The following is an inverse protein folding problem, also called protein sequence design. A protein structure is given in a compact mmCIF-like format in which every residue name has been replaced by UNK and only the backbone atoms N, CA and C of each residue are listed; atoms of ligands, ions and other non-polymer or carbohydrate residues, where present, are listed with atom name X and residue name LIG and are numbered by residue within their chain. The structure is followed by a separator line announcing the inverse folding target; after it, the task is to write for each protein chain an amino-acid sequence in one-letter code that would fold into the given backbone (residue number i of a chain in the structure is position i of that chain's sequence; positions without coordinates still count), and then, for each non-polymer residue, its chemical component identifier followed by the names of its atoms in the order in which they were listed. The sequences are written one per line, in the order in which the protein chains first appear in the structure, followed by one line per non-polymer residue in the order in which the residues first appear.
data_IF_030609191251
#
_entry.id   IF_030609191251
#
_cell.length_a   1.000
_cell.length_b   1.000
_cell.length_c   1.000
_cell.angle_alpha   90.00
_cell.angle_beta   90.00
_cell.angle_gamma   90.00
#
_symmetry.space_group_name_H-M   'P 1'
#
loop_
_entity.id
_entity.type
_entity.pdbx_description
1 polymer ?
#
# COMPACT_ATOMS: atom_id res chain seq x y z
N UNK A 1 -4.60 -12.35 4.60
CA UNK A 1 -2.91 -11.97 4.40
C UNK A 1 -2.97 -10.52 4.23
N UNK A 2 -3.35 -9.62 2.98
CA UNK A 2 -3.91 -8.36 2.88
C UNK A 2 -4.58 -7.78 3.31
N UNK A 3 -6.32 -8.64 3.44
CA UNK A 3 -6.79 -8.03 4.12
C UNK A 3 -6.80 -7.99 5.88
N UNK A 4 -5.46 -8.93 6.37
CA UNK A 4 -4.85 -8.60 7.95
C UNK A 4 -4.10 -7.69 7.89
N UNK A 5 -3.47 -7.03 7.28
CA UNK A 5 -2.25 -6.31 6.67
C UNK A 5 -3.10 -4.62 7.13
N UNK A 6 -4.88 -5.16 6.21
CA UNK A 6 -5.26 -3.76 5.45
C UNK A 6 -6.13 -3.42 7.11
N UNK A 7 -6.33 -4.39 7.85
CA UNK A 7 -7.06 -4.51 9.01
C UNK A 7 -6.03 -3.92 10.06
N UNK A 8 -5.13 -3.97 10.12
CA UNK A 8 -4.25 -3.44 11.43
C UNK A 8 -3.90 -1.91 10.27
N UNK A 9 -3.95 -1.67 9.38
CA UNK A 9 -3.69 -0.20 9.02
C UNK A 9 -4.95 0.61 9.24
N UNK A 10 -6.44 -0.06 8.80
CA UNK A 10 -7.27 0.28 9.58
C UNK A 10 -7.58 0.83 11.10
N UNK A 11 -6.61 0.12 11.91
CA UNK A 11 -7.04 0.01 13.42
C UNK A 11 -6.05 1.23 13.61
N UNK A 12 -4.69 1.66 13.06
CA UNK A 12 -3.93 2.90 13.15
C UNK A 12 -4.79 4.02 12.60
N UNK A 13 -5.40 3.64 11.72
CA UNK A 13 -6.43 4.99 11.72
C UNK A 13 -7.56 5.56 12.69
N UNK A 14 -8.14 4.35 12.75
CA UNK A 14 -9.16 4.66 14.47
C UNK A 14 -8.34 4.81 15.43
N UNK A 15 -7.29 4.22 15.94
CA UNK A 15 -6.13 4.49 17.17
C UNK A 15 -4.92 5.06 16.31
N UNK A 16 -4.28 5.89 16.11
CA UNK A 16 -3.59 6.74 15.89
C UNK A 16 -2.54 6.50 17.25
N UNK A 17 -1.62 6.35 16.61
CA UNK A 17 0.28 5.84 17.23
C UNK A 17 1.00 6.78 17.17
N UNK A 18 1.44 7.90 17.93
CA UNK A 18 2.53 8.93 17.59
C UNK A 18 3.66 8.37 16.69
N UNK A 19 4.37 7.02 17.13
CA UNK A 19 5.51 6.75 16.76
C UNK A 19 5.42 6.05 15.86
N UNK A 20 4.15 5.53 15.20
CA UNK A 20 3.51 4.66 13.99
C UNK A 20 3.70 5.25 12.53
N UNK A 21 4.96 4.51 11.43
CA UNK A 21 4.62 4.93 10.42
C UNK A 21 3.33 5.17 9.52
N UNK A 22 2.34 4.37 9.60
CA UNK A 22 1.11 4.17 8.89
C UNK A 22 0.50 5.39 9.57
N UNK A 23 0.14 5.68 10.97
CA UNK A 23 -0.42 6.95 11.17
C UNK A 23 0.05 8.12 11.06
N UNK A 24 1.44 8.20 10.71
CA UNK A 24 2.26 10.17 10.25
C UNK A 24 1.67 9.97 8.51
N UNK A 25 1.83 9.25 8.23
CA UNK A 25 1.45 8.90 6.24
C UNK A 25 -0.56 9.06 6.13
N UNK A 26 -1.20 8.50 7.42
CA UNK A 26 -2.71 9.17 7.46
C UNK A 26 -2.85 10.42 7.66
N UNK A 27 -2.26 10.89 8.08
CA UNK A 27 -2.19 12.30 9.33
C UNK A 27 -1.88 13.66 8.37
N UNK A 28 -0.52 12.85 7.38
CA UNK A 28 0.19 14.08 6.63
C UNK A 28 -0.96 14.18 5.22
N UNK A 29 -0.88 12.90 4.92
CA UNK A 29 -2.02 13.19 3.56
C UNK A 29 -1.32 12.19 2.31
N UNK A 30 0.28 11.58 3.13
CA UNK A 30 1.28 11.66 2.05
C UNK A 30 1.48 10.63 1.13
N UNK A 31 0.13 9.41 1.69
CA UNK A 31 0.33 8.37 0.75
C UNK A 31 0.16 8.06 -0.79
N UNK A 32 -0.47 9.19 -1.39
CA UNK A 32 0.04 9.03 -2.67
C UNK A 32 1.00 9.50 -3.14
N UNK A 33 1.96 10.31 -2.22
CA UNK A 33 3.26 10.41 -2.66
C UNK A 33 4.14 9.43 -2.54
N UNK A 34 4.25 8.50 -1.77
CA UNK A 34 4.73 7.40 -1.59
C UNK A 34 4.00 6.12 -2.33
N UNK A 35 3.09 6.13 -2.57
CA UNK A 35 2.56 4.98 -4.04
C UNK A 35 3.63 5.40 -5.46
N UNK A 36 3.54 6.93 -5.63
CA UNK A 36 4.42 7.27 -6.71
C UNK A 36 5.75 6.75 -6.75
N UNK A 37 6.46 7.13 -5.77
CA UNK A 37 7.88 6.07 -5.11
C UNK A 37 7.86 4.93 -5.24
N UNK A 38 7.26 4.28 -4.71
CA UNK A 38 7.41 2.77 -5.23
C UNK A 38 7.17 2.63 -6.41
N UNK A 39 6.21 3.08 -6.72
CA UNK A 39 6.15 2.70 -8.64
C UNK A 39 7.47 3.01 -9.25
N UNK A 40 7.60 4.09 -8.83
CA UNK A 40 9.20 4.51 -9.63
C UNK A 40 10.05 3.37 -9.30
N UNK A 41 10.58 3.05 -8.24
CA UNK A 41 11.76 1.84 -7.73
C UNK A 41 11.11 0.81 -8.19
N UNK A 42 10.10 0.50 -8.10
CA UNK A 42 9.74 -1.32 -8.90
C UNK A 42 10.16 -1.08 -10.12
N UNK A 43 9.70 0.11 -11.16
CA UNK A 43 10.00 -0.14 -12.42
C UNK A 43 11.61 -0.19 -12.50
N UNK A 44 12.35 0.52 -11.85
CA UNK A 44 13.71 0.71 -12.20
C UNK A 44 14.31 -0.42 -11.73
N UNK A 45 14.02 -1.23 -10.01
CA UNK A 45 14.12 -2.39 -10.07
C UNK A 45 13.77 -3.65 -11.03
N UNK A 46 12.83 -3.73 -11.81
CA UNK A 46 12.92 -4.61 -12.75
C UNK A 46 13.44 -4.11 -13.98
N UNK A 47 14.22 -3.02 -13.98
CA UNK A 47 15.55 -3.04 -15.20
C UNK A 47 16.35 -3.81 -15.18
N UNK A 48 16.94 -3.16 -13.85
CA UNK A 48 18.54 -2.81 -13.24
C UNK A 48 18.99 -3.40 -11.84
N UNK A 49 18.30 -4.85 -11.36
CA UNK A 49 18.37 -4.91 -10.21
C UNK A 49 18.06 -6.63 -10.17
N UNK A 50 18.20 -6.96 -8.81
CA UNK A 50 17.79 -8.36 -8.81
C UNK A 50 16.47 -9.04 -8.46
N UNK A 51 16.23 -9.99 -8.50
CA UNK A 51 14.87 -10.66 -8.44
C UNK A 51 14.34 -10.28 -6.53
N UNK A 52 15.39 -10.07 -5.47
CA UNK A 52 15.06 -9.81 -4.49
C UNK A 52 14.51 -8.18 -4.70
N UNK A 53 15.41 -7.33 -4.94
CA UNK A 53 14.73 -6.21 -5.13
C UNK A 53 13.46 -5.59 -5.66
N UNK A 54 13.02 -6.20 -6.87
CA UNK A 54 11.72 -6.61 -7.36
C UNK A 54 10.54 -7.31 -6.42
N UNK A 55 10.96 -7.97 -6.08
CA UNK A 55 10.11 -8.61 -4.69
C UNK A 55 10.20 -7.62 -3.48
N UNK A 56 11.20 -6.60 -2.93
CA UNK A 56 10.88 -5.68 -2.25
C UNK A 56 9.73 -4.38 -2.48
N UNK A 57 10.32 -3.72 -3.73
CA UNK A 57 9.59 -2.62 -3.83
C UNK A 57 8.04 -3.12 -4.89
N UNK A 58 7.76 -4.21 -4.88
CA UNK A 58 6.61 -4.84 -5.37
C UNK A 58 5.80 -4.69 -3.88
N UNK A 59 6.13 -5.46 -3.19
CA UNK A 59 5.71 -5.32 -1.80
C UNK A 59 5.74 -4.31 -0.71
N UNK A 60 6.43 -3.28 -1.09
CA UNK A 60 6.41 -1.77 -0.77
C UNK A 60 5.19 -1.25 -1.29
N UNK A 61 5.27 -0.99 -2.34
CA UNK A 61 4.09 -0.35 -3.63
C UNK A 61 2.27 -0.82 -3.01
N UNK A 62 2.61 -2.54 -3.03
CA UNK A 62 1.20 -3.09 -2.40
C UNK A 62 1.02 -2.20 -1.22
N UNK A 63 1.86 -2.44 0.14
CA UNK A 63 1.54 -1.77 1.41
C UNK A 63 1.17 -0.45 1.24
N UNK A 64 1.61 0.32 0.56
CA UNK A 64 1.50 1.86 0.39
C UNK A 64 0.40 2.13 -0.17
N UNK A 65 -0.37 1.10 -1.45
CA UNK A 65 -1.40 1.61 -1.75
C UNK A 65 -2.55 0.75 -1.35
N UNK A 66 -2.21 0.07 0.08
CA UNK A 66 -3.56 -0.52 0.87
C UNK A 66 -3.64 0.65 2.08
N UNK A 67 -2.59 1.36 2.46
CA UNK A 67 -2.32 2.66 3.28
C UNK A 67 -3.38 3.39 2.57
N UNK A 68 -3.12 3.97 1.01
CA UNK A 68 -3.51 4.75 0.51
C UNK A 68 -5.24 4.20 0.25
N UNK A 69 -6.10 3.49 0.17
CA UNK A 69 -6.62 3.09 0.48
C UNK A 69 -7.77 3.64 1.60
N UNK A 70 -7.00 2.89 2.56
CA UNK A 70 -7.35 3.60 4.20
C UNK A 70 -7.14 5.04 3.94
N UNK A 71 -6.62 5.34 3.79
CA UNK A 71 -6.87 7.23 3.72
C UNK A 71 -8.25 7.46 3.11
N UNK A 72 -8.37 7.18 1.65
CA UNK A 72 -9.48 7.66 0.92
C UNK A 72 -10.68 7.04 0.81
N UNK A 73 -10.61 5.61 2.23
CA UNK A 73 -11.67 5.31 2.56
C UNK A 73 -12.05 4.19 1.49
N UNK A 74 -11.50 3.65 0.86
CA UNK A 74 -11.66 2.48 0.04
C UNK A 74 -11.44 1.32 0.56
N UNK A 75 -12.39 0.04 1.20
CA UNK A 75 -12.05 -0.90 1.44
C UNK A 75 -11.18 -1.90 0.52
N UNK A 76 -10.62 -3.12 0.69
CA UNK A 76 -9.91 -4.41 0.00
C UNK A 76 -10.84 -4.79 -0.38
N UNK A 77 -11.57 -4.94 0.08
CA UNK A 77 -12.97 -6.45 -0.51
C UNK A 77 -13.33 -5.97 -1.77
N UNK A 78 -13.60 -3.98 -2.04
CA UNK A 78 -14.12 -3.48 -3.06
C UNK A 78 -13.29 -3.95 -4.08
N UNK A 79 -11.38 -3.75 -3.97
CA UNK A 79 -10.79 -3.62 -5.06
C UNK A 79 -10.69 -5.27 -5.43
N UNK A 80 -10.52 -5.75 -4.45
CA UNK A 80 -10.79 -7.61 -4.85
C UNK A 80 -11.74 -7.65 -5.77
N UNK A 81 -12.62 -7.53 -6.01
CA UNK A 81 -13.79 -7.80 -6.19
C UNK A 81 -13.75 -6.99 -7.88
N UNK A 82 -13.10 -6.13 -8.13
CA UNK A 82 -12.95 -5.50 -9.48
C UNK A 82 -11.91 -6.29 -9.74
N UNK A 83 -10.30 -6.63 -8.93
CA UNK A 83 -9.65 -7.41 -9.72
C UNK A 83 -10.67 -8.92 -10.05
N UNK A 84 -11.12 -9.67 -9.43
CA UNK A 84 -12.14 -10.38 -9.91
C UNK A 84 -12.56 -10.99 -11.47
N UNK A 85 -13.05 -9.15 -11.31
CA UNK A 85 -13.93 -9.03 -13.12
C UNK A 85 -12.78 -9.03 -14.27
N UNK A 86 -11.45 -8.69 -13.99
CA UNK A 86 -10.49 -8.76 -14.89
C UNK A 86 -9.92 -10.50 -15.35
N UNK A 87 -10.41 -11.39 -14.35
CA UNK A 87 -9.65 -13.09 -14.40
C UNK A 87 -11.04 -13.48 -15.64
N UNK A 88 -11.48 -12.60 -16.04
CA UNK A 88 -12.87 -13.26 -16.93
C UNK A 88 -11.65 -13.51 -18.94
#
# INVERSE_FOLDING_TARGET
MLDEIFEVILDRKRNPKPDSYVSKLLSTGEASDKVLEEASELVEAAREKEKKEIIHEAADLIFHTLVLMAEKDVHIAEVMDELKKRRR
#
